data_IF_538600002568
#
_entry.id   IF_538600002568
#
_cell.length_a   1.000
_cell.length_b   1.000
_cell.length_c   1.000
_cell.angle_alpha   90.00
_cell.angle_beta   90.00
_cell.angle_gamma   90.00
#
_symmetry.space_group_name_H-M   'P 1'
#
loop_
_entity.id
_entity.type
_entity.pdbx_description
1 polymer ?
#
# COMPACT_ATOMS: atom_id res chain seq x y z
N UNK A 1 42.55 -33.23 17.96
CA UNK A 1 41.86 -34.14 17.60
C UNK A 1 40.99 -33.90 16.33
N UNK A 2 41.49 -33.55 14.77
CA UNK A 2 41.24 -34.38 13.96
C UNK A 2 39.91 -35.36 14.16
N UNK A 3 39.38 -34.90 12.72
CA UNK A 3 39.38 -35.22 11.12
C UNK A 3 38.16 -34.89 10.76
N UNK A 4 38.37 -34.25 9.66
CA UNK A 4 38.86 -35.00 8.20
C UNK A 4 37.64 -35.72 7.34
N UNK A 5 37.60 -35.03 6.09
CA UNK A 5 37.75 -35.46 5.10
C UNK A 5 36.79 -35.51 3.86
N UNK A 6 36.70 -34.62 2.90
CA UNK A 6 36.71 -34.66 1.30
C UNK A 6 35.53 -35.35 0.53
N UNK A 7 35.26 -34.89 -0.05
CA UNK A 7 35.01 -35.80 -1.34
C UNK A 7 34.85 -34.73 -2.52
N UNK A 8 36.13 -34.48 -3.03
CA UNK A 8 36.15 -33.51 -4.27
C UNK A 8 35.64 -34.85 -5.36
N UNK A 9 35.63 -34.37 -6.84
CA UNK A 9 35.93 -35.16 -7.99
C UNK A 9 35.15 -36.06 -8.77
N UNK A 10 34.75 -36.00 -10.05
CA UNK A 10 34.54 -36.04 -11.03
C UNK A 10 33.23 -35.98 -11.90
N UNK A 11 33.23 -35.24 -13.02
CA UNK A 11 33.93 -35.59 -14.28
C UNK A 11 34.21 -34.72 -15.11
N UNK A 12 34.96 -33.90 -16.60
CA UNK A 12 35.08 -33.67 -16.80
C UNK A 12 34.53 -34.84 -18.22
N UNK A 13 34.94 -34.04 -20.03
CA UNK A 13 34.17 -35.11 -21.09
C UNK A 13 33.83 -35.76 -21.46
N UNK A 14 33.29 -35.11 -22.74
CA UNK A 14 33.36 -35.50 -24.04
C UNK A 14 33.25 -34.87 -24.92
N UNK A 15 34.05 -34.79 -25.54
CA UNK A 15 34.31 -34.22 -26.73
C UNK A 15 34.50 -35.37 -28.37
N UNK A 16 33.58 -35.89 -29.20
CA UNK A 16 33.86 -36.71 -30.06
C UNK A 16 33.20 -35.55 -31.39
N UNK A 17 33.98 -35.39 -32.11
CA UNK A 17 34.33 -35.40 -33.36
C UNK A 17 34.46 -36.61 -34.36
N UNK A 18 33.02 -36.16 -35.46
CA UNK A 18 33.51 -37.14 -36.72
C UNK A 18 33.38 -36.19 -37.73
N UNK A 19 35.02 -35.94 -38.50
CA UNK A 19 35.04 -35.58 -39.74
C UNK A 19 35.15 -36.42 -40.93
N UNK A 20 34.41 -36.11 -42.56
CA UNK A 20 34.94 -36.94 -43.46
C UNK A 20 34.37 -37.68 -44.33
N UNK A 21 33.59 -37.37 -45.42
CA UNK A 21 34.23 -38.07 -46.93
C UNK A 21 33.10 -37.50 -47.73
N UNK A 22 33.49 -36.42 -48.63
CA UNK A 22 34.00 -36.50 -49.76
C UNK A 22 33.33 -37.71 -50.55
N UNK A 23 32.70 -37.10 -51.77
CA UNK A 23 33.09 -37.14 -53.28
C UNK A 23 31.41 -37.24 -53.80
N UNK A 24 30.84 -36.27 -55.07
CA UNK A 24 32.05 -36.13 -56.25
C UNK A 24 30.79 -36.12 -57.52
N UNK A 25 30.94 -34.76 -58.48
CA UNK A 25 30.05 -35.62 -60.00
C UNK A 25 29.37 -34.85 -59.45
N UNK A 26 28.95 -33.40 -60.29
CA UNK A 26 29.45 -33.14 -61.75
C UNK A 26 27.78 -33.54 -62.45
N UNK A 27 26.86 -32.78 -63.00
CA UNK A 27 26.76 -32.05 -64.02
C UNK A 27 25.51 -31.02 -64.43
N UNK A 28 26.49 -29.39 -65.16
CA UNK A 28 25.47 -29.00 -65.90
C UNK A 28 24.08 -28.39 -65.77
N UNK A 29 24.14 -27.10 -65.75
CA UNK A 29 23.19 -26.53 -66.33
C UNK A 29 22.00 -26.42 -67.25
N UNK A 30 20.97 -25.47 -66.26
CA UNK A 30 19.61 -25.11 -67.04
C UNK A 30 19.46 -23.49 -66.14
N UNK A 31 19.95 -22.36 -66.55
CA UNK A 31 19.36 -20.99 -65.96
C UNK A 31 17.45 -20.93 -66.81
N UNK A 32 16.75 -21.47 -65.78
CA UNK A 32 15.69 -21.06 -66.20
C UNK A 32 15.13 -19.89 -64.99
N UNK A 33 15.30 -18.96 -66.54
CA UNK A 33 14.75 -17.15 -66.18
C UNK A 33 13.43 -17.56 -65.22
N UNK A 34 13.28 -17.47 -64.31
CA UNK A 34 12.11 -17.43 -63.83
C UNK A 34 11.45 -15.65 -64.12
N UNK A 35 10.55 -15.72 -65.24
CA UNK A 35 9.72 -14.26 -65.34
C UNK A 35 8.58 -14.70 -64.61
N UNK A 36 9.20 -13.28 -63.48
CA UNK A 36 7.94 -13.12 -62.44
C UNK A 36 6.78 -12.50 -63.71
N UNK A 37 5.79 -13.21 -63.92
CA UNK A 37 4.37 -12.33 -63.99
C UNK A 37 3.91 -11.49 -63.54
N UNK A 38 3.20 -10.64 -63.81
CA UNK A 38 2.73 -9.28 -63.66
C UNK A 38 1.38 -9.42 -63.11
N UNK A 39 0.99 -9.24 -61.72
CA UNK A 39 -0.66 -9.49 -61.52
C UNK A 39 -1.09 -9.02 -62.49
N UNK A 40 -2.01 -9.72 -62.80
CA UNK A 40 -3.33 -9.26 -63.32
C UNK A 40 -4.02 -7.80 -62.50
N UNK A 41 -5.08 -6.79 -63.71
CA UNK A 41 -6.00 -5.86 -62.35
C UNK A 41 -7.21 -6.46 -61.90
N UNK A 42 -6.81 -7.66 -61.66
CA UNK A 42 -8.08 -8.64 -60.64
C UNK A 42 -7.53 -8.08 -59.55
N UNK A 43 -5.92 -9.14 -59.31
CA UNK A 43 -5.43 -8.89 -58.14
C UNK A 43 -5.30 -7.45 -57.13
N UNK A 44 -4.98 -6.23 -58.17
CA UNK A 44 -4.56 -5.80 -58.01
C UNK A 44 -5.65 -4.55 -57.05
N UNK A 45 -6.95 -5.10 -57.38
CA UNK A 45 -8.23 -4.78 -56.37
C UNK A 45 -8.33 -5.61 -55.30
N UNK A 46 -8.71 -6.87 -55.37
CA UNK A 46 -8.30 -7.80 -54.25
C UNK A 46 -7.47 -7.05 -52.99
N UNK A 47 -5.94 -6.75 -53.44
CA UNK A 47 -5.13 -5.94 -52.85
C UNK A 47 -5.97 -5.13 -52.19
N UNK A 48 -5.83 -4.00 -52.63
CA UNK A 48 -6.45 -2.55 -52.38
C UNK A 48 -7.27 -2.85 -51.20
N UNK A 49 -8.64 -3.55 -51.96
CA UNK A 49 -9.69 -4.01 -50.61
C UNK A 49 -9.26 -4.35 -49.60
N UNK A 50 -8.24 -5.39 -49.32
CA UNK A 50 -7.90 -6.00 -48.62
C UNK A 50 -6.99 -4.89 -47.39
N UNK A 51 -6.08 -4.25 -47.79
CA UNK A 51 -5.59 -2.68 -47.37
C UNK A 51 -6.77 -2.13 -46.85
N UNK A 52 -7.33 -1.71 -47.47
CA UNK A 52 -8.91 -1.04 -46.88
C UNK A 52 -9.50 -1.41 -45.60
N UNK A 53 -9.67 -2.47 -45.52
CA UNK A 53 -10.64 -3.23 -44.66
C UNK A 53 -9.45 -3.54 -43.77
N UNK A 54 -8.24 -3.33 -43.61
CA UNK A 54 -7.48 -4.16 -42.56
C UNK A 54 -6.99 -2.43 -42.09
N UNK A 55 -6.61 -1.48 -42.74
CA UNK A 55 -7.02 -0.05 -41.85
C UNK A 55 -8.33 0.03 -41.51
N UNK A 56 -9.29 -0.29 -41.83
CA UNK A 56 -10.61 0.21 -40.97
C UNK A 56 -10.76 -0.49 -39.66
N UNK A 57 -10.48 -1.73 -40.01
CA UNK A 57 -9.91 -2.78 -38.62
C UNK A 57 -8.84 -2.03 -37.92
N UNK A 58 -8.11 -1.80 -38.22
CA UNK A 58 -7.31 -0.61 -37.33
C UNK A 58 -7.66 0.17 -36.75
N UNK A 59 -8.42 1.07 -37.90
CA UNK A 59 -8.62 1.89 -36.74
C UNK A 59 -9.92 1.76 -36.14
N UNK A 60 -10.77 1.10 -36.14
CA UNK A 60 -11.97 0.70 -35.06
C UNK A 60 -11.51 0.39 -33.83
N UNK A 61 -10.29 -0.87 -33.77
CA UNK A 61 -9.35 -1.04 -32.57
C UNK A 61 -8.66 -0.09 -32.22
N UNK A 62 -7.79 1.19 -32.64
CA UNK A 62 -7.63 2.65 -32.02
C UNK A 62 -8.70 3.57 -31.62
N UNK A 63 -9.82 3.02 -32.05
CA UNK A 63 -11.02 4.07 -31.53
C UNK A 63 -11.34 3.30 -30.29
N UNK A 64 -12.05 2.29 -30.11
CA UNK A 64 -11.98 0.99 -28.99
C UNK A 64 -10.88 1.58 -28.30
N UNK A 65 -10.17 1.34 -28.05
CA UNK A 65 -8.49 1.76 -27.12
C UNK A 65 -8.65 2.70 -26.47
N UNK A 66 -9.20 4.14 -27.30
CA UNK A 66 -9.52 5.38 -26.73
C UNK A 66 -10.50 5.75 -26.29
N UNK A 67 -11.41 4.49 -26.55
CA UNK A 67 -12.82 5.17 -25.78
C UNK A 67 -12.43 4.48 -24.56
N UNK A 68 -11.80 3.03 -24.27
CA UNK A 68 -11.75 2.37 -23.11
C UNK A 68 -10.69 2.90 -22.08
N UNK A 69 -9.63 4.35 -22.91
CA UNK A 69 -8.80 4.92 -22.05
C UNK A 69 -9.29 5.91 -21.22
N UNK A 70 -10.08 6.32 -22.11
CA UNK A 70 -11.17 8.23 -21.89
C UNK A 70 -12.25 7.39 -20.90
N UNK A 71 -12.88 6.40 -20.55
CA UNK A 71 -13.82 5.68 -19.85
C UNK A 71 -12.84 5.34 -18.60
N UNK A 72 -11.75 4.80 -18.62
CA UNK A 72 -10.89 4.76 -17.44
C UNK A 72 -10.24 6.33 -16.79
N UNK A 73 -9.89 7.06 -17.67
CA UNK A 73 -9.56 8.36 -17.66
C UNK A 73 -10.92 9.61 -16.62
N UNK A 74 -12.06 9.08 -17.49
CA UNK A 74 -13.43 9.02 -16.46
C UNK A 74 -13.57 8.93 -15.16
N UNK A 75 -13.45 7.45 -15.32
CA UNK A 75 -14.19 6.64 -14.01
C UNK A 75 -12.68 7.46 -12.64
N UNK A 76 -11.30 7.49 -13.65
CA UNK A 76 -9.99 8.23 -12.28
C UNK A 76 -10.42 9.22 -12.24
N UNK A 77 -11.55 10.69 -13.06
CA UNK A 77 -11.68 11.92 -12.52
C UNK A 77 -13.22 11.59 -12.14
N UNK A 78 -13.84 10.97 -11.89
CA UNK A 78 -15.30 10.78 -11.59
C UNK A 78 -15.15 10.65 -10.04
N UNK A 79 -13.96 10.31 -9.36
CA UNK A 79 -13.92 10.21 -7.72
C UNK A 79 -13.29 11.65 -7.17
N UNK A 80 -13.70 12.84 -7.70
CA UNK A 80 -13.59 14.04 -7.26
C UNK A 80 -15.30 14.31 -6.68
N UNK A 81 -16.30 13.65 -6.71
CA UNK A 81 -17.49 13.48 -5.83
C UNK A 81 -18.22 12.41 -5.09
N UNK A 82 -17.64 11.78 -4.54
CA UNK A 82 -17.66 10.77 -3.58
C UNK A 82 -18.02 11.91 -2.60
N UNK A 83 -19.42 12.23 -1.79
CA UNK A 83 -19.67 12.59 -1.05
C UNK A 83 -19.24 11.94 0.49
N UNK A 84 -18.08 12.84 1.04
CA UNK A 84 -18.11 12.29 2.33
C UNK A 84 -18.34 12.14 3.19
N UNK A 85 -18.41 11.42 4.02
CA UNK A 85 -19.22 10.90 5.11
C UNK A 85 -18.85 11.91 6.32
N UNK A 86 -17.47 12.47 6.02
CA UNK A 86 -17.34 13.48 7.58
C UNK A 86 -17.00 14.84 6.43
N UNK A 87 -17.54 15.06 5.08
CA UNK A 87 -17.78 16.54 4.84
C UNK A 87 -15.90 17.31 4.35
N UNK A 88 -16.19 18.47 4.18
CA UNK A 88 -15.09 18.94 4.29
C UNK A 88 -14.14 18.94 5.51
N UNK A 89 -12.79 18.54 5.55
CA UNK A 89 -12.08 18.05 6.71
C UNK A 89 -11.15 19.95 6.37
N UNK A 90 -10.79 20.96 7.54
CA UNK A 90 -10.22 21.93 7.20
C UNK A 90 -9.29 22.17 8.25
N UNK A 91 -8.13 21.16 8.16
CA UNK A 91 -7.36 21.30 9.54
C UNK A 91 -5.85 21.23 8.55
N UNK A 92 -4.76 21.65 8.83
CA UNK A 92 -3.55 21.56 8.35
C UNK A 92 -2.74 20.63 9.31
N UNK A 93 -1.30 20.77 9.49
CA UNK A 93 -0.59 20.17 9.81
C UNK A 93 0.37 21.07 11.01
N UNK A 94 -0.38 21.27 11.71
CA UNK A 94 -0.04 22.16 13.07
C UNK A 94 -0.18 21.16 14.24
N UNK A 95 0.83 21.25 14.93
CA UNK A 95 0.80 20.34 16.47
C UNK A 95 -0.99 20.98 16.80
N UNK A 96 -2.15 19.29 17.17
CA UNK A 96 -2.97 19.55 17.83
C UNK A 96 -2.47 20.00 19.60
N UNK A 97 -4.03 20.50 19.97
CA UNK A 97 -3.55 20.61 21.39
C UNK A 97 -3.75 18.75 21.94
N UNK A 98 -2.80 18.26 22.87
CA UNK A 98 -2.78 17.49 23.08
C UNK A 98 -2.66 17.22 24.83
N UNK A 99 -3.33 16.08 25.04
CA UNK A 99 -3.29 15.91 26.59
C UNK A 99 -2.10 14.85 27.08
N UNK A 100 -1.15 15.02 27.90
CA UNK A 100 -0.14 14.68 27.76
C UNK A 100 -0.23 13.42 29.35
N UNK A 101 -0.23 12.42 29.35
CA UNK A 101 -0.89 12.02 29.99
C UNK A 101 -0.30 10.23 30.04
N UNK A 102 1.01 10.24 30.07
CA UNK A 102 2.21 9.05 29.95
C UNK A 102 1.57 8.06 30.81
N UNK A 103 1.76 6.67 29.98
CA UNK A 103 1.44 5.48 30.73
C UNK A 103 2.64 5.58 31.68
N UNK A 104 2.59 4.70 33.26
CA UNK A 104 4.00 4.22 33.73
C UNK A 104 4.74 3.31 33.20
N UNK A 105 6.12 3.38 33.59
CA UNK A 105 6.68 2.38 32.99
C UNK A 105 6.80 1.25 33.68
N UNK A 106 6.48 0.01 32.25
CA UNK A 106 6.27 -1.42 33.32
C UNK A 106 6.29 -1.80 31.77
N UNK A 107 6.37 -3.33 31.87
CA UNK A 107 6.45 -4.28 30.96
C UNK A 107 5.61 -4.71 30.06
N UNK A 108 4.27 -4.37 30.34
CA UNK A 108 2.80 -4.96 29.53
C UNK A 108 2.41 -3.42 28.68
N UNK A 109 2.65 -2.58 29.17
CA UNK A 109 2.22 -1.52 28.08
C UNK A 109 2.90 0.14 27.89
N UNK A 110 4.38 0.14 28.39
CA UNK A 110 5.26 1.23 28.45
C UNK A 110 6.65 0.42 28.89
N UNK A 111 6.76 -0.30 28.07
CA UNK A 111 8.57 -1.12 28.24
C UNK A 111 9.81 0.14 28.32
N UNK A 112 9.57 1.38 27.94
CA UNK A 112 10.24 2.16 27.83
C UNK A 112 11.77 2.07 26.79
N UNK A 113 11.55 1.36 26.02
CA UNK A 113 12.93 0.75 24.90
C UNK A 113 12.00 2.15 23.74
N UNK A 114 13.71 2.38 23.51
CA UNK A 114 13.43 3.78 22.67
C UNK A 114 13.50 3.21 20.70
N UNK A 115 13.05 3.93 19.99
CA UNK A 115 12.63 4.19 18.65
C UNK A 115 13.76 4.68 18.12
N UNK A 116 14.48 4.34 17.13
CA UNK A 116 15.90 4.88 16.73
C UNK A 116 15.20 5.58 15.39
N UNK A 117 14.34 5.30 14.71
CA UNK A 117 13.52 6.16 13.56
C UNK A 117 12.23 5.42 13.12
N UNK A 118 11.38 6.62 13.32
CA UNK A 118 9.91 6.56 12.83
C UNK A 118 9.70 6.62 11.13
N UNK A 119 9.40 5.23 10.80
CA UNK A 119 9.21 4.96 9.39
C UNK A 119 7.79 4.66 8.96
N UNK A 120 6.65 5.33 9.76
CA UNK A 120 4.87 5.04 9.87
C UNK A 120 4.19 5.58 10.84
N UNK A 121 3.12 5.63 10.69
CA UNK A 121 2.18 5.91 11.43
C UNK A 121 1.03 4.76 10.90
N UNK A 122 0.65 4.01 12.47
CA UNK A 122 -0.34 2.82 12.01
C UNK A 122 -1.67 3.14 12.92
N UNK A 123 -2.80 3.51 12.30
CA UNK A 123 -4.12 3.66 12.44
C UNK A 123 -4.59 2.87 12.90
N UNK A 124 -4.71 3.01 13.96
CA UNK A 124 -6.07 1.45 15.07
C UNK A 124 -7.49 2.30 15.23
N UNK A 125 -8.16 1.41 15.99
CA UNK A 125 -9.58 1.26 16.54
C UNK A 125 -9.69 0.76 17.81
N UNK A 126 -9.88 1.67 18.99
CA UNK A 126 -10.28 0.58 20.17
C UNK A 126 -10.58 -0.76 20.36
N UNK A 127 -11.93 -0.97 19.08
CA UNK A 127 -12.64 -1.91 18.96
C UNK A 127 -13.84 -2.47 20.70
N UNK A 128 -13.74 -1.24 21.09
CA UNK A 128 -14.66 -0.90 22.06
C UNK A 128 -15.89 -0.26 22.08
N UNK A 129 -16.75 0.21 21.38
CA UNK A 129 -17.45 0.86 21.13
C UNK A 129 -18.25 1.70 22.09
N UNK A 130 -18.29 3.04 21.84
CA UNK A 130 -18.49 4.04 23.12
C UNK A 130 -17.33 4.36 24.25
N UNK A 131 -16.31 3.53 24.08
CA UNK A 131 -15.37 4.09 25.44
C UNK A 131 -14.57 5.58 24.82
N UNK A 132 -14.31 5.85 26.41
CA UNK A 132 -13.45 7.23 25.98
C UNK A 132 -12.17 7.13 25.79
N UNK A 133 -11.65 8.22 25.67
CA UNK A 133 -10.00 8.31 25.53
C UNK A 133 -9.54 8.17 27.04
N UNK A 134 -10.03 8.51 27.68
CA UNK A 134 -9.43 7.98 29.56
C UNK A 134 -9.38 6.68 29.43
N UNK A 135 -10.85 5.79 29.46
CA UNK A 135 -11.18 5.03 29.85
C UNK A 135 -9.74 3.64 29.02
N UNK A 136 -9.71 4.24 27.68
CA UNK A 136 -8.44 3.27 27.19
C UNK A 136 -7.31 3.49 27.50
N UNK A 137 -6.58 5.04 27.80
CA UNK A 137 -5.81 4.83 28.09
C UNK A 137 -5.60 4.60 29.77
N UNK A 138 -6.67 4.54 30.76
CA UNK A 138 -6.48 3.67 31.94
C UNK A 138 -6.37 2.37 32.04
N UNK A 139 -7.33 1.68 30.78
CA UNK A 139 -6.99 0.45 30.57
C UNK A 139 -5.55 -0.16 30.27
N UNK A 140 -4.57 0.51 29.62
CA UNK A 140 -3.02 0.49 29.11
C UNK A 140 -3.01 0.70 30.87
N UNK A 141 -2.87 1.99 31.61
CA UNK A 141 -2.25 2.26 32.47
C UNK A 141 -2.22 0.01 33.61
N UNK A 142 -3.37 0.35 33.47
CA UNK A 142 -4.37 -1.06 34.61
C UNK A 142 -3.05 -2.34 33.89
N UNK A 143 -2.82 -2.26 32.81
CA UNK A 143 -1.92 -3.71 32.08
C UNK A 143 -1.08 -4.16 33.10
N UNK A 144 0.19 -2.89 33.98
CA UNK A 144 0.69 -2.57 35.13
C UNK A 144 0.38 -3.37 36.37
N UNK A 145 -0.39 -3.51 36.40
CA UNK A 145 -1.28 -4.44 37.38
C UNK A 145 -1.94 -6.16 37.06
N UNK A 146 -2.78 -5.83 36.41
CA UNK A 146 -3.81 -7.05 35.87
C UNK A 146 -2.97 -8.17 35.47
N UNK A 147 -1.59 -7.76 34.55
CA UNK A 147 -0.97 -8.51 33.99
C UNK A 147 -1.50 -9.51 33.13
N UNK A 148 -2.97 -9.41 32.31
CA UNK A 148 -3.66 -9.81 31.65
C UNK A 148 -3.21 -10.02 29.87
N UNK A 149 -2.32 -9.12 29.27
CA UNK A 149 -1.90 -8.80 28.37
C UNK A 149 -0.71 -7.83 27.90
N UNK A 150 0.11 -7.63 26.65
CA UNK A 150 0.88 -6.61 26.56
C UNK A 150 -0.29 -5.31 25.54
N UNK A 151 -0.58 -4.45 25.92
CA UNK A 151 -1.10 -3.47 24.93
C UNK A 151 -0.84 -2.31 25.26
N UNK A 152 -0.79 -1.20 24.87
CA UNK A 152 -0.79 0.33 24.50
C UNK A 152 -0.98 0.50 23.55
N UNK A 153 -0.64 2.11 23.25
CA UNK A 153 -1.28 3.37 21.87
C UNK A 153 -0.14 4.66 22.08
N UNK A 154 0.71 4.97 21.49
CA UNK A 154 1.22 6.19 21.33
C UNK A 154 0.45 7.63 22.14
N UNK A 155 -0.81 7.11 20.92
CA UNK A 155 -1.55 8.11 21.18
C UNK A 155 -3.63 8.14 21.20
N UNK A 156 -4.21 8.05 21.81
CA UNK A 156 -5.44 7.65 21.81
C UNK A 156 -6.62 8.85 21.34
N UNK A 157 -6.77 8.93 20.59
CA UNK A 157 -8.33 10.25 19.84
C UNK A 157 -9.70 9.90 20.72
N UNK A 158 -10.34 10.44 21.41
CA UNK A 158 -11.95 9.96 21.59
C UNK A 158 -12.37 10.85 20.78
N UNK A 159 -14.24 10.19 21.21
CA UNK A 159 -14.96 10.90 20.83
C UNK A 159 -15.53 12.01 20.28
N UNK A 160 -14.80 12.75 21.50
CA UNK A 160 -15.48 14.47 21.31
C UNK A 160 -14.28 15.06 20.49
N UNK A 161 -13.08 14.09 19.83
CA UNK A 161 -11.96 14.34 19.09
C UNK A 161 -10.91 15.03 20.14
N UNK A 162 -10.91 14.99 20.89
CA UNK A 162 -9.86 14.86 22.53
C UNK A 162 -8.30 14.27 22.12
N UNK A 163 -7.14 14.50 22.32
CA UNK A 163 -6.27 13.62 22.11
C UNK A 163 -5.17 13.36 22.80
N UNK A 164 -5.14 12.29 23.97
CA UNK A 164 -4.21 11.95 24.92
C UNK A 164 -3.17 11.14 24.08
N UNK A 165 -1.82 11.28 24.57
CA UNK A 165 -0.66 11.00 24.76
C UNK A 165 -0.46 9.95 25.92
N UNK A 166 -0.34 8.54 25.52
CA UNK A 166 -0.09 7.46 26.13
C UNK A 166 1.48 6.97 26.86
N UNK A 167 1.87 7.13 25.65
CA UNK A 167 3.66 7.06 25.21
C UNK A 167 4.83 7.81 24.18
N UNK A 168 5.58 8.08 24.89
CA UNK A 168 6.09 9.13 23.78
C UNK A 168 6.26 8.72 22.59
N UNK A 169 6.49 9.57 21.41
CA UNK A 169 6.91 8.36 20.07
C UNK A 169 8.10 8.31 19.60
N UNK A 170 8.99 8.71 20.91
CA UNK A 170 10.28 7.65 20.72
C UNK A 170 10.47 6.61 21.54
N UNK A 171 9.36 5.92 21.94
CA UNK A 171 8.98 4.55 22.90
C UNK A 171 7.89 3.92 22.29
N UNK A 172 8.55 2.71 22.37
CA UNK A 172 7.41 1.42 21.17
C UNK A 172 6.70 1.98 22.18
N UNK A 173 5.32 1.32 21.44
CA UNK A 173 4.08 1.20 21.90
C UNK A 173 3.80 -0.39 21.53
N UNK A 174 2.86 -1.08 22.27
CA UNK A 174 2.41 -2.48 22.50
C UNK A 174 1.11 -2.50 20.97
N UNK A 175 0.99 -2.30 20.03
CA UNK A 175 -0.16 -2.14 19.26
C UNK A 175 -0.09 -2.85 17.69
N UNK A 176 1.30 -2.35 16.85
CA UNK A 176 1.47 -2.92 15.68
C UNK A 176 2.50 -4.14 15.49
N UNK A 177 2.60 -5.26 16.41
CA UNK A 177 3.38 -6.22 16.15
C UNK A 177 4.45 -5.44 15.82
N UNK A 178 5.37 -6.87 14.75
CA UNK A 178 6.46 -6.35 14.18
C UNK A 178 6.87 -4.88 13.81
N UNK A 179 5.49 -3.88 13.33
CA UNK A 179 6.01 -2.34 13.25
C UNK A 179 6.11 -1.80 14.58
N UNK A 180 5.86 -1.62 15.86
CA UNK A 180 6.26 -1.46 17.12
C UNK A 180 7.62 -1.15 17.36
N UNK A 181 8.46 -1.11 16.49
CA UNK A 181 9.93 -0.96 16.49
C UNK A 181 10.36 0.61 15.72
N UNK A 182 9.09 0.69 14.75
CA UNK A 182 9.77 1.77 13.49
C UNK A 182 8.31 2.60 13.45
N UNK A 183 7.63 2.73 14.30
CA UNK A 183 6.12 3.47 13.79
C UNK A 183 5.56 4.07 15.22
N UNK A 184 5.03 5.35 14.79
CA UNK A 184 3.91 5.68 16.09
C UNK A 184 2.19 5.14 16.04
N UNK A 185 1.84 4.93 16.88
CA UNK A 185 0.76 4.05 16.54
C UNK A 185 -0.37 4.97 17.41
N UNK A 186 -1.96 5.67 16.53
CA UNK A 186 -3.19 5.87 17.26
C UNK A 186 -3.87 4.96 16.83
N UNK A 187 -4.72 4.88 18.11
CA UNK A 187 -5.73 4.67 18.67
C UNK A 187 -7.28 5.36 18.28
N UNK A 188 -8.22 4.61 17.66
CA UNK A 188 -9.06 5.77 17.48
C UNK A 188 -10.53 5.11 18.46
N UNK A 189 -11.35 6.05 19.13
CA UNK A 189 -12.55 5.93 19.57
C UNK A 189 -13.76 5.64 18.70
N UNK A 190 -14.84 4.96 19.08
CA UNK A 190 -15.44 4.76 18.37
C UNK A 190 -17.08 4.71 18.83
N UNK A 191 -18.36 5.09 18.40
CA UNK A 191 -19.82 5.18 19.21
C UNK A 191 -20.14 3.68 19.21
N UNK A 192 -19.91 3.02 17.95
CA UNK A 192 -20.86 1.79 17.63
C UNK A 192 -19.90 0.97 16.70
N UNK A 193 -21.05 -0.36 16.66
CA UNK A 193 -20.25 -2.08 16.63
C UNK A 193 -19.67 -1.64 14.93
N UNK A 194 -19.84 -0.18 14.70
CA UNK A 194 -19.94 -0.30 13.06
C UNK A 194 -18.60 0.15 12.88
N UNK A 195 -17.80 0.36 14.00
CA UNK A 195 -15.90 1.13 13.91
C UNK A 195 -16.08 2.66 13.31
N UNK A 196 -17.35 2.87 12.86
CA UNK A 196 -17.41 4.63 11.90
C UNK A 196 -16.82 5.16 13.24
N UNK A 197 -16.28 6.57 12.83
CA UNK A 197 -15.65 7.63 14.06
C UNK A 197 -16.88 8.64 13.60
N UNK A 198 -16.31 9.38 14.81
CA UNK A 198 -17.60 11.06 14.91
C UNK A 198 -16.51 11.43 14.14
N UNK A 199 -17.69 13.13 13.44
CA UNK A 199 -16.63 13.79 13.08
C UNK A 199 -15.74 14.54 13.62
N UNK A 200 -15.69 14.84 15.05
CA UNK A 200 -14.84 15.03 15.68
C UNK A 200 -13.46 14.13 15.92
N UNK A 201 -13.53 13.43 16.18
CA UNK A 201 -12.41 11.88 16.34
C UNK A 201 -11.87 12.08 15.26
N UNK A 202 -12.90 11.90 13.49
CA UNK A 202 -12.18 11.88 12.38
C UNK A 202 -11.01 13.30 12.09
N UNK A 203 -11.44 14.52 12.65
CA UNK A 203 -11.34 15.52 12.43
C UNK A 203 -9.81 15.53 12.91
N UNK A 204 -9.36 15.15 13.92
CA UNK A 204 -8.49 15.32 15.10
C UNK A 204 -7.54 13.89 14.74
N UNK A 205 -8.19 12.74 14.34
CA UNK A 205 -7.09 11.74 13.69
C UNK A 205 -6.28 12.15 12.17
N UNK A 206 -6.88 13.38 11.64
CA UNK A 206 -6.70 13.96 10.18
C UNK A 206 -5.37 14.92 10.82
N UNK A 207 -5.67 15.66 11.99
CA UNK A 207 -4.99 16.83 12.06
C UNK A 207 -3.41 16.42 12.45
N UNK A 208 -3.52 15.15 13.79
CA UNK A 208 -2.44 14.57 14.23
C UNK A 208 -1.76 13.78 13.45
N UNK A 209 -2.39 13.06 12.44
CA UNK A 209 -1.65 12.27 11.38
C UNK A 209 -1.00 13.10 10.70
N UNK A 210 -1.33 13.79 10.46
CA UNK A 210 -0.67 15.15 9.38
C UNK A 210 0.59 15.78 10.45
N UNK A 211 0.47 16.61 11.30
CA UNK A 211 1.35 16.62 12.08
C UNK A 211 2.37 16.00 12.08
N UNK A 212 1.82 14.23 12.51
CA UNK A 212 2.99 13.74 12.60
C UNK A 212 3.69 13.53 11.38
N UNK A 213 3.67 13.76 10.47
CA UNK A 213 3.46 13.47 8.84
C UNK A 213 4.69 14.32 8.79
N UNK A 214 4.35 15.92 9.36
CA UNK A 214 5.41 16.58 9.13
C UNK A 214 6.76 16.75 9.84
N UNK A 215 6.07 15.77 11.01
CA UNK A 215 7.20 16.03 12.09
C UNK A 215 8.23 14.68 11.97
N UNK A 216 8.46 13.50 11.72
CA UNK A 216 8.67 12.78 10.91
C UNK A 216 9.32 12.72 9.75
N UNK A 217 9.21 14.06 8.73
CA UNK A 217 9.23 13.76 7.44
C UNK A 217 8.51 12.66 6.25
N UNK A 218 7.61 11.99 7.13
CA UNK A 218 6.60 11.31 6.24
C UNK A 218 5.54 12.18 5.31
N UNK A 219 5.03 11.20 4.64
CA UNK A 219 4.07 11.71 3.62
C UNK A 219 2.99 10.68 3.99
N UNK A 220 1.58 10.34 3.30
CA UNK A 220 -0.03 9.70 3.29
C UNK A 220 0.67 8.47 2.84
N UNK A 221 1.49 7.91 2.23
CA UNK A 221 1.91 6.21 1.79
C UNK A 221 2.75 5.70 2.86
N UNK A 222 2.72 6.43 4.22
CA UNK A 222 3.33 5.76 5.37
C UNK A 222 2.39 5.88 6.31
N UNK A 223 1.23 6.24 5.80
CA UNK A 223 0.62 5.49 7.04
C UNK A 223 -0.28 4.68 6.93
N UNK A 224 -0.70 3.80 7.50
CA UNK A 224 -1.09 2.70 7.50
C UNK A 224 -2.01 1.97 8.35
N UNK A 225 -2.79 1.07 7.94
CA UNK A 225 -3.51 0.26 9.03
C UNK A 225 -3.04 -0.91 9.76
N UNK A 226 -3.41 -0.91 10.74
CA UNK A 226 -2.87 -2.44 11.81
C UNK A 226 -3.31 -3.58 10.41
N UNK A 227 -4.17 -3.34 9.74
CA UNK A 227 -4.47 -4.38 9.00
C UNK A 227 -4.08 -4.68 7.67
N UNK A 228 -2.98 -3.76 7.22
CA UNK A 228 -1.39 -3.63 6.33
C UNK A 228 -0.63 -4.45 7.08
N UNK A 229 -0.17 -4.25 8.27
CA UNK A 229 0.72 -5.07 9.31
C UNK A 229 0.24 -6.62 9.21
N UNK A 230 -0.99 -6.90 9.72
CA UNK A 230 -1.29 -8.23 10.28
C UNK A 230 -2.32 -9.29 9.31
N UNK A 231 -3.11 -8.12 8.67
CA UNK A 231 -4.39 -9.08 8.04
C UNK A 231 -5.29 -9.27 9.36
N UNK A 232 -5.13 -8.16 10.83
CA UNK A 232 -6.38 -7.95 11.68
C UNK A 232 -7.25 -7.10 10.82
N UNK A 233 -8.68 -7.04 11.06
CA UNK A 233 -9.99 -5.92 10.70
C UNK A 233 -8.94 -4.88 11.31
N UNK A 234 -8.83 -4.05 11.26
CA UNK A 234 -8.23 -2.84 12.12
C UNK A 234 -7.57 -1.63 11.43
N UNK A 235 -8.24 -0.37 11.45
CA UNK A 235 -9.50 -0.11 11.84
C UNK A 235 -10.57 -0.60 11.03
N UNK A 236 -11.94 -1.06 11.75
CA UNK A 236 -12.71 -1.83 10.99
C UNK A 236 -13.33 -1.11 9.75
N UNK A 237 -13.89 -0.07 10.11
CA UNK A 237 -14.35 0.92 9.14
C UNK A 237 -13.64 1.55 7.98
N UNK A 238 -12.07 1.54 8.00
CA UNK A 238 -11.37 1.99 6.91
C UNK A 238 -11.12 0.24 6.19
N UNK A 239 -10.98 -0.76 6.50
CA UNK A 239 -11.20 -1.96 6.11
C UNK A 239 -12.21 -2.32 5.37
N UNK A 240 -13.29 -2.26 5.85
CA UNK A 240 -14.54 -2.55 5.32
C UNK A 240 -14.85 -1.54 4.27
N UNK A 241 -14.70 -0.09 4.31
CA UNK A 241 -14.58 0.78 3.23
C UNK A 241 -13.22 1.22 2.82
N UNK A 242 -12.74 0.60 1.92
CA UNK A 242 -11.54 1.00 1.11
C UNK A 242 -11.54 2.86 0.62
N UNK A 243 -12.75 2.91 0.21
CA UNK A 243 -13.09 4.72 -0.01
C UNK A 243 -12.79 5.21 0.85
N UNK A 244 -13.39 5.03 1.80
CA UNK A 244 -13.53 6.11 3.22
C UNK A 244 -11.92 5.67 3.87
N UNK A 245 -11.11 4.89 3.84
CA UNK A 245 -9.49 4.68 4.15
C UNK A 245 -8.40 5.54 2.79
N UNK A 246 -9.00 5.63 1.57
CA UNK A 246 -8.37 6.36 0.53
C UNK A 246 -8.69 7.99 0.81
N UNK A 247 -9.57 8.27 1.31
CA UNK A 247 -10.38 9.55 1.50
C UNK A 247 -9.70 10.10 2.95
N UNK A 248 -9.46 9.50 3.95
CA UNK A 248 -8.43 9.65 5.14
C UNK A 248 -7.25 10.17 4.69
N UNK A 249 -6.31 9.22 3.87
CA UNK A 249 -5.24 9.88 3.05
C UNK A 249 -4.88 11.03 2.57
N UNK A 250 -6.17 11.13 1.31
CA UNK A 250 -6.25 11.94 0.78
C UNK A 250 -6.74 13.65 1.54
N UNK A 251 -7.33 13.79 2.79
CA UNK A 251 -7.37 14.81 3.78
C UNK A 251 -5.97 15.17 4.40
N UNK A 252 -5.39 13.92 4.69
CA UNK A 252 -4.26 13.86 5.28
C UNK A 252 -2.61 14.62 4.14
N UNK A 253 -2.89 14.29 3.13
CA UNK A 253 -2.29 14.94 2.24
C UNK A 253 -2.59 16.60 1.97
N UNK A 254 -4.20 17.10 1.83
CA UNK A 254 -4.24 18.38 1.84
C UNK A 254 -3.94 19.19 2.91
N UNK A 255 -4.11 18.16 4.05
CA UNK A 255 -3.60 19.26 5.25
C UNK A 255 -2.07 19.35 5.49
N UNK A 256 -0.61 18.52 4.95
CA UNK A 256 0.37 18.67 4.74
C UNK A 256 0.36 19.71 3.66
N UNK A 257 -0.41 20.05 3.05
CA UNK A 257 0.05 20.78 1.48
C UNK A 257 -0.44 22.22 2.08
N UNK A 258 -0.95 22.90 3.42
CA UNK A 258 -1.05 24.03 4.38
C UNK A 258 -0.46 24.65 4.80
#
# INVERSE_FOLDING_TARGET
>A
MAQGNRRDEKMRSDRGEWDRKRTGSGNTDKRKKNRRSRPSGRDRRAVKKYRLIRSGVLLLFFLTVVLLLRSCIRKVRGTDSMSSDYGTVNVDASEPVIDVQLLDVNPYSRPGTTIDEIHGIVIHYTANPGSTAQENRDYFNGLKDSHETEASSNFVVGLEGEIIQCVPTWEMAYASNERNADTVSIECCHPDDTGKFTKETYQSMVQLTAWLCKKYNLNEDQVIRHYDVTGKICPKYFVEDEAAWEQFKNHIRKALEK
#
